data_IF_316578147264
#
_entry.id   IF_316578147264
#
_cell.length_a   1.000
_cell.length_b   1.000
_cell.length_c   1.000
_cell.angle_alpha   90.00
_cell.angle_beta   90.00
_cell.angle_gamma   90.00
#
_symmetry.space_group_name_H-M   'P 1'
#
loop_
_entity.id
_entity.type
_entity.pdbx_description
1 polymer ?
#
# COMPACT_ATOMS: atom_id res chain seq x y z
N UNK A 1 -44.75 32.27 -50.20
CA UNK A 1 -44.46 33.45 -50.47
C UNK A 1 -42.72 33.80 -50.37
N UNK A 2 -42.36 33.46 -51.38
CA UNK A 2 -41.89 34.94 -52.18
C UNK A 2 -40.97 35.82 -51.45
N UNK A 3 -39.52 36.12 -51.84
CA UNK A 3 -39.37 36.58 -53.37
C UNK A 3 -38.06 36.43 -53.21
N UNK A 4 -37.30 36.14 -54.23
CA UNK A 4 -36.39 36.75 -55.59
C UNK A 4 -36.05 37.94 -55.10
N UNK A 5 -34.65 38.55 -55.24
CA UNK A 5 -33.99 39.33 -56.52
C UNK A 5 -32.60 39.26 -56.52
N UNK A 6 -32.02 38.76 -57.61
CA UNK A 6 -31.08 38.89 -58.41
C UNK A 6 -30.56 40.22 -58.57
N UNK A 7 -29.36 40.63 -58.77
CA UNK A 7 -29.14 42.32 -59.88
C UNK A 7 -27.60 41.74 -60.26
N UNK A 8 -28.18 41.67 -61.49
CA UNK A 8 -27.10 41.33 -62.42
C UNK A 8 -26.45 43.21 -63.08
N UNK A 9 -25.72 43.09 -63.25
CA UNK A 9 -24.99 44.17 -64.83
C UNK A 9 -23.59 44.40 -64.72
N UNK A 10 -22.82 43.86 -66.00
CA UNK A 10 -22.92 44.60 -67.32
C UNK A 10 -21.90 45.24 -67.35
N UNK A 11 -20.83 45.59 -68.00
CA UNK A 11 -19.57 45.59 -68.69
C UNK A 11 -20.01 47.16 -69.25
N UNK A 12 -18.80 48.00 -69.25
CA UNK A 12 -17.98 49.10 -70.33
C UNK A 12 -16.83 48.83 -70.84
N UNK A 13 -16.28 48.19 -72.03
CA UNK A 13 -14.76 48.51 -72.36
C UNK A 13 -14.62 49.90 -72.91
N UNK A 14 -13.98 50.79 -73.05
CA UNK A 14 -13.37 51.87 -73.72
C UNK A 14 -11.50 52.04 -73.15
N UNK A 15 -10.62 51.71 -74.15
CA UNK A 15 -10.22 52.45 -75.43
C UNK A 15 -9.06 53.25 -75.19
N UNK A 16 -7.93 53.29 -74.68
CA UNK A 16 -7.59 54.84 -75.08
C UNK A 16 -5.68 54.71 -74.97
N UNK A 17 -5.31 54.67 -75.79
CA UNK A 17 -3.92 54.52 -76.20
C UNK A 17 -2.55 55.19 -75.21
N UNK A 18 -1.44 54.83 -74.65
CA UNK A 18 -0.39 55.97 -74.95
C UNK A 18 0.71 56.13 -74.37
N UNK A 19 1.52 54.57 -74.89
CA UNK A 19 2.96 55.32 -74.78
C UNK A 19 3.74 55.36 -73.37
N UNK A 20 5.10 54.48 -73.79
CA UNK A 20 6.49 54.62 -73.46
C UNK A 20 7.14 54.27 -71.97
N UNK A 21 8.04 53.51 -72.90
CA UNK A 21 9.04 52.41 -71.48
C UNK A 21 9.64 53.42 -70.31
N UNK A 22 9.37 53.30 -69.17
CA UNK A 22 10.73 53.39 -68.53
C UNK A 22 10.98 51.86 -67.56
N UNK A 23 11.84 51.14 -67.82
CA UNK A 23 12.38 49.94 -67.10
C UNK A 23 13.24 50.39 -66.35
N UNK A 24 12.40 50.08 -64.92
CA UNK A 24 12.48 50.19 -63.27
C UNK A 24 12.95 48.57 -63.33
N UNK A 25 14.15 48.50 -63.14
CA UNK A 25 14.39 47.18 -62.78
C UNK A 25 13.92 46.98 -61.28
N UNK A 26 12.97 46.54 -60.41
CA UNK A 26 13.00 46.53 -59.02
C UNK A 26 13.30 45.01 -58.77
N UNK A 27 14.43 44.91 -58.03
CA UNK A 27 14.92 43.77 -57.98
C UNK A 27 13.93 43.29 -56.74
N UNK A 28 12.86 41.93 -56.78
CA UNK A 28 12.24 41.99 -55.60
C UNK A 28 13.47 40.87 -54.60
N UNK A 29 13.91 41.13 -53.80
CA UNK A 29 14.50 40.24 -52.75
C UNK A 29 13.79 39.79 -52.17
N UNK A 30 13.14 38.44 -52.63
CA UNK A 30 12.11 37.73 -52.13
C UNK A 30 12.64 36.80 -50.76
N UNK A 31 13.18 37.73 -49.52
CA UNK A 31 13.24 37.11 -48.39
C UNK A 31 12.46 35.96 -47.82
N UNK A 32 13.11 34.89 -48.21
CA UNK A 32 12.40 33.59 -48.11
C UNK A 32 12.35 33.80 -46.17
N UNK A 33 11.79 34.25 -45.68
CA UNK A 33 11.32 33.47 -44.23
C UNK A 33 11.01 32.82 -43.88
N UNK A 34 11.36 31.71 -43.44
CA UNK A 34 11.44 29.76 -43.57
C UNK A 34 10.97 30.45 -42.05
N UNK A 35 9.61 30.48 -42.08
CA UNK A 35 8.21 29.90 -40.66
C UNK A 35 9.22 28.91 -40.39
N UNK A 36 10.57 28.46 -39.56
CA UNK A 36 10.18 27.25 -39.11
C UNK A 36 9.31 26.91 -37.88
N UNK A 37 8.28 26.55 -38.47
CA UNK A 37 7.66 25.86 -37.78
C UNK A 37 8.02 25.14 -36.32
N UNK A 38 8.28 25.29 -35.20
CA UNK A 38 8.50 24.47 -34.17
C UNK A 38 7.43 23.91 -34.27
N UNK A 39 7.13 22.65 -35.01
CA UNK A 39 5.83 21.81 -34.25
C UNK A 39 6.22 21.67 -32.98
N UNK A 40 5.67 21.97 -31.81
CA UNK A 40 5.67 21.72 -30.60
C UNK A 40 4.66 19.97 -30.69
N UNK A 41 5.44 18.86 -31.00
CA UNK A 41 4.88 17.98 -31.00
C UNK A 41 4.05 17.75 -29.95
N UNK A 42 3.16 18.13 -29.65
CA UNK A 42 2.38 17.39 -28.56
C UNK A 42 2.02 16.10 -28.83
N UNK A 43 2.92 15.48 -27.88
CA UNK A 43 2.77 13.76 -27.93
C UNK A 43 1.31 13.90 -27.26
N UNK A 44 0.71 13.36 -28.41
CA UNK A 44 -1.01 13.16 -27.72
C UNK A 44 -0.61 11.77 -26.97
N UNK A 45 -0.65 12.49 -25.21
CA UNK A 45 -0.50 11.03 -24.73
C UNK A 45 -2.17 10.66 -24.83
N UNK A 46 -2.47 9.78 -25.47
CA UNK A 46 -3.54 8.94 -25.32
C UNK A 46 -4.10 8.52 -23.80
N UNK A 47 -4.48 9.39 -23.08
CA UNK A 47 -5.12 8.88 -21.82
C UNK A 47 -6.45 8.15 -22.06
N UNK A 48 -5.97 6.59 -22.04
CA UNK A 48 -6.93 5.91 -21.74
C UNK A 48 -7.78 6.56 -20.92
N UNK A 49 -9.05 6.03 -21.48
CA UNK A 49 -10.09 6.52 -20.59
C UNK A 49 -10.08 5.72 -19.20
N UNK A 50 -10.27 6.64 -17.85
CA UNK A 50 -10.37 6.63 -16.74
C UNK A 50 -10.76 4.72 -16.14
N UNK A 51 -11.65 4.76 -16.85
CA UNK A 51 -12.09 3.03 -16.79
C UNK A 51 -11.06 1.61 -17.47
N UNK A 52 -10.20 2.38 -18.49
CA UNK A 52 -9.60 1.10 -19.21
C UNK A 52 -8.07 1.12 -18.26
N UNK A 53 -7.81 2.16 -17.50
CA UNK A 53 -6.79 2.68 -16.39
C UNK A 53 -7.14 1.89 -15.34
N UNK A 54 -8.40 1.68 -14.67
CA UNK A 54 -9.02 1.06 -13.42
C UNK A 54 -8.76 -0.40 -14.09
N UNK A 55 -9.20 -0.82 -14.85
CA UNK A 55 -9.64 -2.50 -15.54
C UNK A 55 -7.97 -3.12 -15.70
N UNK A 56 -7.12 -2.23 -16.25
CA UNK A 56 -5.93 -2.39 -16.41
C UNK A 56 -5.13 -2.53 -14.81
N UNK A 57 -5.03 -1.76 -13.84
CA UNK A 57 -5.07 -1.63 -12.87
C UNK A 57 -5.49 -3.42 -11.91
N UNK A 58 -6.82 -3.12 -12.01
CA UNK A 58 -7.54 -4.69 -11.18
C UNK A 58 -6.99 -5.84 -11.68
N UNK A 59 -6.61 -6.04 -12.86
CA UNK A 59 -6.12 -7.26 -13.26
C UNK A 59 -4.77 -7.84 -12.54
N UNK A 60 -3.72 -6.72 -11.84
CA UNK A 60 -2.79 -6.88 -11.30
C UNK A 60 -2.55 -6.34 -10.29
N UNK A 61 -4.39 -6.45 -9.10
CA UNK A 61 -4.60 -6.32 -7.79
C UNK A 61 -5.58 -7.84 -7.53
N UNK A 62 -5.17 -8.11 -6.27
CA UNK A 62 -5.28 -9.35 -5.80
C UNK A 62 -6.15 -9.42 -4.28
N UNK A 63 -6.84 -9.75 -4.06
CA UNK A 63 -7.59 -9.95 -2.61
C UNK A 63 -7.02 -11.18 -1.66
N UNK A 64 -6.55 -10.75 -0.65
CA UNK A 64 -6.01 -12.02 0.05
C UNK A 64 -6.98 -12.37 1.26
N UNK A 65 -7.00 -13.54 1.82
CA UNK A 65 -7.46 -14.28 2.71
C UNK A 65 -6.67 -15.18 3.37
N UNK A 66 -7.41 -14.92 4.41
CA UNK A 66 -6.09 -15.35 5.40
C UNK A 66 -6.57 -16.48 6.80
N UNK A 67 -5.58 -15.64 8.26
CA UNK A 67 -5.74 -15.51 9.43
C UNK A 67 -6.55 -14.06 9.67
N UNK A 68 -7.61 -14.77 11.23
CA UNK A 68 -8.57 -13.49 11.79
C UNK A 68 -9.52 -14.17 11.49
N UNK A 69 -10.76 -13.49 11.14
CA UNK A 69 -12.20 -13.07 11.11
C UNK A 69 -13.17 -13.03 12.40
N UNK A 70 -12.17 -12.78 13.53
CA UNK A 70 -12.64 -12.07 15.00
C UNK A 70 -12.92 -10.16 14.99
N UNK A 71 -13.33 -9.37 15.81
CA UNK A 71 -13.46 -8.70 15.68
C UNK A 71 -12.39 -8.16 16.13
N UNK A 72 -11.96 -6.80 15.03
CA UNK A 72 -10.84 -5.63 14.95
C UNK A 72 -9.19 -6.89 14.62
N UNK A 73 -9.77 -8.02 14.08
CA UNK A 73 -8.74 -8.58 13.54
C UNK A 73 -8.92 -9.50 12.19
N UNK A 74 -8.95 -8.60 10.82
CA UNK A 74 -9.71 -8.98 9.45
C UNK A 74 -8.77 -9.68 8.85
N UNK A 75 -9.38 -11.03 8.33
CA UNK A 75 -8.87 -11.96 8.06
C UNK A 75 -8.70 -12.15 6.15
N UNK A 76 -9.16 -10.71 6.02
CA UNK A 76 -8.39 -10.19 4.29
C UNK A 76 -8.04 -9.13 4.70
N UNK A 77 -6.92 -8.50 3.49
CA UNK A 77 -6.48 -7.61 3.11
C UNK A 77 -5.88 -7.77 1.38
N UNK A 78 -5.08 -6.59 0.77
CA UNK A 78 -4.67 -6.46 -0.27
C UNK A 78 -3.94 -6.73 -1.02
N UNK A 79 -3.26 -7.23 -1.99
CA UNK A 79 -1.95 -6.91 -2.34
C UNK A 79 -1.88 -6.65 -4.26
N UNK A 80 -0.69 -6.88 -4.67
CA UNK A 80 -0.81 -7.02 -6.20
C UNK A 80 0.78 -7.78 -6.80
N UNK A 81 0.51 -8.04 -7.83
CA UNK A 81 1.24 -8.69 -8.72
C UNK A 81 2.54 -7.65 -9.17
N UNK A 82 3.81 -8.14 -8.79
CA UNK A 82 4.89 -7.41 -8.67
C UNK A 82 5.95 -7.57 -10.09
N UNK A 83 5.40 -8.85 -10.73
CA UNK A 83 6.53 -9.60 -11.87
C UNK A 83 5.84 -10.67 -12.68
N UNK A 84 5.81 -10.91 -13.41
CA UNK A 84 5.51 -12.28 -14.33
C UNK A 84 5.99 -13.56 -13.61
N UNK A 85 6.90 -13.87 -12.84
CA UNK A 85 6.65 -15.47 -11.96
C UNK A 85 4.83 -15.58 -10.96
N UNK A 86 4.36 -14.48 -10.85
CA UNK A 86 3.20 -13.98 -9.70
C UNK A 86 3.86 -13.73 -8.37
N UNK A 87 4.69 -13.52 -8.44
CA UNK A 87 4.99 -12.53 -6.68
C UNK A 87 3.92 -11.51 -6.37
N UNK A 88 3.40 -11.24 -5.49
CA UNK A 88 2.47 -10.50 -4.61
C UNK A 88 3.24 -9.68 -3.73
N UNK A 89 2.98 -8.40 -3.95
CA UNK A 89 3.52 -7.55 -2.52
C UNK A 89 2.05 -7.40 -1.77
N UNK A 90 2.55 -7.19 -0.13
CA UNK A 90 1.48 -6.78 0.49
C UNK A 90 2.24 -6.20 1.92
N UNK A 91 1.09 -6.00 2.81
CA UNK A 91 1.99 -5.76 3.79
C UNK A 91 1.67 -6.82 4.90
N UNK A 92 2.80 -6.77 6.24
CA UNK A 92 2.70 -8.21 6.89
C UNK A 92 1.91 -7.70 7.85
N UNK A 93 1.21 -9.05 7.97
CA UNK A 93 -0.12 -8.55 8.68
C UNK A 93 -0.18 -10.00 9.28
N UNK A 94 -1.53 -10.13 10.20
CA UNK A 94 -1.87 -11.03 10.84
C UNK A 94 -2.81 -12.03 10.15
N UNK A 95 -3.17 -11.33 8.98
CA UNK A 95 -3.64 -12.42 7.59
C UNK A 95 -2.48 -13.28 7.34
N UNK A 96 -1.55 -13.10 7.45
CA UNK A 96 -0.60 -13.85 6.76
C UNK A 96 0.00 -14.77 7.73
N UNK A 97 -0.74 -15.36 8.82
CA UNK A 97 -0.21 -15.95 10.00
C UNK A 97 -0.78 -17.61 9.79
N UNK A 98 -0.83 -17.92 8.43
CA UNK A 98 -1.33 -19.30 7.57
C UNK A 98 0.10 -20.07 7.13
N UNK A 99 -0.24 -21.20 6.81
CA UNK A 99 0.32 -21.88 6.08
C UNK A 99 0.23 -21.68 4.27
N UNK A 100 -0.92 -21.46 4.14
CA UNK A 100 -1.05 -21.36 2.71
C UNK A 100 -1.96 -19.63 2.74
N UNK A 101 -1.67 -18.80 1.85
CA UNK A 101 -2.63 -17.68 2.02
C UNK A 101 -3.40 -18.01 0.38
N UNK A 102 -5.22 -17.62 0.70
CA UNK A 102 -5.53 -17.69 -0.61
C UNK A 102 -5.66 -16.07 -0.95
N UNK A 103 -5.23 -15.96 -2.22
CA UNK A 103 -4.83 -15.25 -3.30
C UNK A 103 -6.23 -14.91 -4.49
N UNK A 104 -6.84 -14.09 -4.63
CA UNK A 104 -8.28 -14.36 -5.50
C UNK A 104 -7.78 -13.56 -6.43
N UNK A 105 -7.80 -13.13 -7.59
CA UNK A 105 -7.69 -12.67 -8.77
C UNK A 105 -9.32 -11.66 -8.83
N UNK A 106 -9.25 -10.55 -10.07
CA UNK A 106 -10.14 -10.11 -10.56
C UNK A 106 -10.98 -11.06 -11.41
N UNK A 107 -10.33 -12.18 -12.07
CA UNK A 107 -11.83 -13.07 -12.82
C UNK A 107 -12.28 -14.08 -11.89
N UNK A 108 -11.73 -13.80 -10.02
CA UNK A 108 -12.14 -14.46 -9.41
C UNK A 108 -11.38 -16.66 -9.22
N UNK A 109 -10.21 -16.39 -9.53
CA UNK A 109 -9.23 -17.54 -9.28
C UNK A 109 -8.51 -17.14 -8.51
N UNK A 110 -8.70 -18.52 -7.63
CA UNK A 110 -8.33 -19.19 -6.06
C UNK A 110 -6.60 -19.12 -6.15
N UNK A 111 -6.17 -18.97 -5.97
CA UNK A 111 -4.47 -18.96 -6.45
C UNK A 111 -3.99 -19.35 -4.94
N UNK A 112 -3.38 -20.66 -4.55
CA UNK A 112 -2.65 -20.72 -3.41
C UNK A 112 -0.83 -19.90 -3.08
N UNK A 113 -0.69 -19.19 -2.10
CA UNK A 113 0.33 -18.28 -2.15
C UNK A 113 1.29 -19.19 -0.75
N UNK A 114 2.39 -18.57 -0.51
CA UNK A 114 3.21 -19.21 0.28
C UNK A 114 3.97 -17.20 0.35
N UNK A 115 4.43 -16.90 1.69
CA UNK A 115 5.61 -16.05 2.26
C UNK A 115 6.35 -16.62 1.59
N UNK A 116 7.29 -15.75 0.98
CA UNK A 116 8.93 -15.40 0.63
C UNK A 116 9.56 -15.28 1.54
N UNK A 117 9.08 -14.11 1.62
CA UNK A 117 9.80 -13.45 3.04
C UNK A 117 9.24 -11.91 3.22
N UNK A 118 9.88 -11.61 4.77
CA UNK A 118 9.17 -10.40 5.51
C UNK A 118 10.10 -9.09 5.66
N UNK A 119 9.47 -7.85 5.21
CA UNK A 119 10.74 -6.98 5.92
C UNK A 119 10.13 -6.66 7.28
N UNK A 120 10.25 -6.37 8.49
CA UNK A 120 9.72 -6.20 9.61
C UNK A 120 9.99 -4.61 9.15
N UNK A 121 10.71 -4.03 9.36
CA UNK A 121 11.27 -2.87 9.26
C UNK A 121 10.56 -1.84 8.50
N UNK A 122 10.02 -2.31 7.24
CA UNK A 122 9.03 -1.56 6.22
C UNK A 122 7.54 -2.07 5.79
N UNK A 123 7.27 -3.16 7.27
CA UNK A 123 6.22 -4.29 7.37
C UNK A 123 5.43 -4.54 6.02
N UNK A 124 6.64 -5.34 5.05
CA UNK A 124 5.94 -5.57 4.27
C UNK A 124 6.05 -7.27 3.76
N UNK A 125 5.11 -7.60 3.27
CA UNK A 125 5.89 -9.26 3.23
C UNK A 125 5.39 -9.11 1.16
N UNK A 126 6.26 -10.69 0.76
CA UNK A 126 6.45 -10.97 -0.64
C UNK A 126 5.77 -12.35 -0.26
N UNK A 127 4.61 -12.76 -1.47
CA UNK A 127 4.12 -14.26 -1.34
C UNK A 127 4.49 -14.36 -3.00
N UNK A 128 4.64 -15.79 -3.10
CA UNK A 128 4.27 -16.27 -4.56
C UNK A 128 3.16 -17.14 -4.44
N UNK A 129 2.55 -17.34 -5.99
CA UNK A 129 1.43 -18.10 -6.07
C UNK A 129 2.07 -19.04 -6.72
N UNK A 130 2.99 -19.53 -7.42
CA UNK A 130 3.58 -20.30 -8.53
C UNK A 130 2.86 -20.59 -9.70
N UNK A 131 1.94 -19.07 -9.98
CA UNK A 131 1.76 -18.91 -11.01
C UNK A 131 1.71 -17.50 -12.01
N UNK A 132 2.64 -17.81 -13.33
CA UNK A 132 3.28 -17.06 -14.19
C UNK A 132 1.61 -16.11 -14.12
N UNK A 133 1.84 -14.71 -13.97
CA UNK A 133 1.00 -13.70 -15.12
C UNK A 133 1.63 -12.34 -15.81
N UNK A 134 0.63 -12.44 -16.67
CA UNK A 134 1.27 -11.18 -17.47
C UNK A 134 0.62 -9.84 -17.22
N UNK A 135 0.03 -9.39 -16.17
CA UNK A 135 -0.59 -8.34 -15.54
C UNK A 135 0.03 -8.49 -14.12
N UNK A 136 1.24 -7.54 -14.06
CA UNK A 136 1.88 -6.70 -12.75
C UNK A 136 2.10 -5.25 -12.90
N UNK A 137 2.11 -5.23 -11.53
CA UNK A 137 2.85 -3.71 -11.60
C UNK A 137 5.02 -3.72 -11.24
N UNK A 138 5.56 -3.31 -12.29
CA UNK A 138 7.02 -3.15 -12.12
C UNK A 138 6.83 -1.99 -11.02
N UNK A 139 8.12 -2.45 -10.00
CA UNK A 139 8.97 -2.03 -8.93
C UNK A 139 9.57 -0.96 -9.85
N UNK A 140 10.25 -1.61 -11.23
CA UNK A 140 11.00 -0.72 -11.56
C UNK A 140 11.11 0.63 -12.39
N UNK A 141 9.67 0.29 -13.42
CA UNK A 141 8.66 1.55 -13.69
C UNK A 141 8.35 2.78 -12.91
N UNK A 142 8.05 2.54 -11.18
CA UNK A 142 7.93 3.21 -10.30
C UNK A 142 8.03 4.66 -10.52
N UNK A 143 7.13 5.26 -10.14
CA UNK A 143 7.82 6.79 -10.12
C UNK A 143 7.62 7.51 -8.96
N UNK A 144 7.50 8.56 -8.62
CA UNK A 144 7.38 9.04 -7.07
C UNK A 144 6.22 10.05 -7.61
N UNK A 145 5.00 10.12 -6.55
CA UNK A 145 4.04 11.16 -6.38
C UNK A 145 4.47 12.84 -6.34
N UNK A 146 3.80 13.70 -6.86
CA UNK A 146 4.15 15.13 -6.26
C UNK A 146 2.50 15.51 -5.52
N UNK A 147 2.54 16.65 -4.59
CA UNK A 147 1.59 17.12 -4.21
C UNK A 147 0.77 17.70 -4.97
N UNK A 148 -0.52 17.55 -4.87
CA UNK A 148 -1.86 17.97 -5.60
C UNK A 148 -2.01 17.02 -7.02
N UNK A 149 -0.94 15.48 -7.05
CA UNK A 149 -1.27 15.24 -8.02
C UNK A 149 -2.22 14.22 -7.94
N UNK A 150 -3.24 13.82 -9.09
CA UNK A 150 -4.61 12.87 -8.99
C UNK A 150 -4.14 11.32 -9.09
N UNK A 151 -4.73 10.43 -8.10
CA UNK A 151 -4.41 9.28 -7.97
C UNK A 151 -4.81 8.31 -8.19
N UNK A 152 -5.56 7.16 -8.02
CA UNK A 152 -6.02 5.59 -7.99
C UNK A 152 -5.65 4.88 -6.98
N UNK A 153 -6.46 4.72 -6.20
CA UNK A 153 -6.27 3.37 -4.81
C UNK A 153 -6.95 2.19 -5.27
N UNK A 154 -6.67 1.15 -5.52
CA UNK A 154 -7.43 -0.10 -5.95
C UNK A 154 -6.96 -0.98 -4.65
N UNK A 155 -7.83 -1.61 -4.15
CA UNK A 155 -7.72 -2.60 -2.34
C UNK A 155 -9.20 -3.14 -2.88
N UNK A 156 -9.45 -4.23 -1.44
CA UNK A 156 -10.51 -5.33 -1.56
C UNK A 156 -11.33 -4.40 -0.04
N UNK A 157 -11.68 -3.39 -0.32
CA UNK A 157 -12.28 -2.22 0.59
C UNK A 157 -13.36 -2.87 1.49
N UNK A 158 -13.68 -2.81 2.64
CA UNK A 158 -14.40 -3.59 3.43
C UNK A 158 -14.41 -5.32 2.98
N UNK A 159 -13.74 -6.01 2.38
CA UNK A 159 -13.75 -7.44 2.03
C UNK A 159 -15.55 -7.53 0.91
N UNK A 160 -15.76 -6.24 0.53
CA UNK A 160 -16.90 -6.51 -0.50
C UNK A 160 -16.85 -7.45 -1.63
N UNK A 161 -15.60 -7.48 -2.01
CA UNK A 161 -15.13 -8.38 -2.78
C UNK A 161 -14.64 -9.96 -2.82
N UNK A 162 -15.59 -10.76 -2.86
CA UNK A 162 -15.45 -12.15 -2.43
C UNK A 162 -15.11 -12.91 -3.05
N UNK A 163 -15.79 -13.26 -4.71
CA UNK A 163 -15.30 -13.44 -5.86
C UNK A 163 -14.80 -13.08 -6.43
N UNK A 164 -15.72 -13.11 -8.23
CA UNK A 164 -14.97 -12.16 -8.92
C UNK A 164 -15.53 -10.96 -9.22
N UNK A 165 -15.91 -10.47 -8.16
CA UNK A 165 -16.29 -8.81 -8.36
C UNK A 165 -14.79 -8.29 -8.26
N UNK A 166 -14.58 -7.31 -8.69
CA UNK A 166 -12.92 -6.63 -8.99
C UNK A 166 -12.83 -6.54 -7.69
N UNK A 167 -12.03 -5.32 -7.44
CA UNK A 167 -11.38 -4.53 -6.36
C UNK A 167 -11.70 -2.92 -6.31
N UNK A 168 -12.25 -2.72 -5.26
CA UNK A 168 -12.68 -1.16 -5.26
C UNK A 168 -11.64 -0.46 -5.77
N UNK A 169 -11.96 0.64 -6.95
CA UNK A 169 -11.36 1.60 -6.96
C UNK A 169 -11.59 3.48 -6.05
N UNK A 170 -10.22 3.85 -5.92
CA UNK A 170 -11.30 5.32 -5.22
C UNK A 170 -10.24 6.31 -5.70
N UNK A 171 -10.74 7.52 -5.66
CA UNK A 171 -10.32 8.27 -7.02
C UNK A 171 -9.61 9.14 -5.47
N UNK A 172 -8.51 9.91 -6.06
CA UNK A 172 -7.92 10.89 -4.92
C UNK A 172 -7.08 11.56 -5.28
N UNK A 173 -6.29 12.64 -4.41
CA UNK A 173 -5.08 13.91 -4.29
C UNK A 173 -4.70 13.07 -3.46
N UNK A 174 -2.63 13.10 -3.74
CA UNK A 174 -1.75 13.68 -2.74
C UNK A 174 -1.77 14.97 -2.27
N UNK A 175 -2.18 14.69 -0.61
CA UNK A 175 -2.26 16.00 -0.25
C UNK A 175 -1.17 16.62 -0.14
N UNK A 176 -0.12 15.34 1.07
CA UNK A 176 1.13 15.60 1.27
C UNK A 176 2.38 14.77 1.04
N UNK A 177 3.61 15.03 1.19
CA UNK A 177 4.82 13.86 1.36
C UNK A 177 4.99 14.13 2.77
N UNK A 178 5.45 13.16 3.55
CA UNK A 178 5.64 13.46 5.17
C UNK A 178 6.39 11.96 5.07
N UNK A 179 6.74 12.26 6.57
CA UNK A 179 7.08 10.99 7.39
C UNK A 179 5.95 10.62 8.32
N UNK A 180 6.08 8.88 8.33
CA UNK A 180 4.74 8.40 9.00
C UNK A 180 5.51 8.77 10.44
N UNK A 181 4.60 9.26 11.76
CA UNK A 181 4.40 9.20 12.92
C UNK A 181 3.00 8.85 13.40
N UNK A 182 2.90 7.25 13.55
CA UNK A 182 1.74 7.35 13.50
C UNK A 182 1.74 6.02 14.92
N UNK A 183 0.44 5.77 15.31
CA UNK A 183 -0.07 4.64 16.02
C UNK A 183 -1.05 3.85 15.91
N UNK A 184 -1.13 2.57 16.52
CA UNK A 184 -2.58 0.98 16.36
C UNK A 184 -2.76 1.51 17.71
N UNK A 185 -3.53 2.05 18.01
CA UNK A 185 -4.00 2.06 19.70
C UNK A 185 -2.90 2.44 20.68
N UNK A 186 -2.11 1.67 21.70
CA UNK A 186 -0.88 2.42 21.99
C UNK A 186 0.15 2.45 21.43
N UNK A 187 0.10 1.28 20.44
CA UNK A 187 1.81 0.76 19.55
C UNK A 187 1.79 2.02 18.12
N UNK A 188 3.25 2.40 18.42
CA UNK A 188 3.86 3.10 17.43
C UNK A 188 4.00 2.03 16.18
N UNK A 189 3.51 2.47 15.48
CA UNK A 189 3.70 2.15 14.05
C UNK A 189 5.59 1.71 14.08
N UNK A 190 6.41 0.81 13.15
CA UNK A 190 7.22 0.47 13.19
C UNK A 190 7.96 1.02 12.41
N UNK A 191 7.50 1.27 11.00
CA UNK A 191 7.76 1.90 10.06
C UNK A 191 7.68 3.74 10.15
N UNK A 192 8.49 3.93 10.37
CA UNK A 192 8.83 5.67 10.00
C UNK A 192 9.21 6.28 8.94
N UNK A 193 9.48 5.99 7.56
CA UNK A 193 9.81 6.46 6.51
C UNK A 193 8.71 7.10 6.16
N UNK A 194 8.96 7.69 4.84
CA UNK A 194 8.53 8.66 3.70
C UNK A 194 7.14 7.93 3.22
N UNK A 195 6.01 8.90 3.02
CA UNK A 195 4.63 8.81 2.84
C UNK A 195 3.56 9.37 2.20
N UNK A 196 2.89 9.40 1.31
CA UNK A 196 1.78 10.09 0.99
C UNK A 196 0.65 10.03 1.31
N UNK A 197 0.19 11.19 1.90
CA UNK A 197 -0.81 11.60 2.82
C UNK A 197 -2.13 11.77 1.13
N UNK A 198 -3.11 11.28 1.58
CA UNK A 198 -4.36 11.35 0.36
C UNK A 198 -5.65 11.42 1.07
N UNK A 199 -6.58 11.98 0.15
CA UNK A 199 -7.52 12.02 0.36
C UNK A 199 -8.84 11.09 0.04
N UNK A 200 -8.42 10.08 -0.35
CA UNK A 200 -8.82 8.68 -0.85
C UNK A 200 -8.88 7.84 0.47
N UNK A 201 -9.92 7.03 0.66
CA UNK A 201 -9.80 6.76 1.86
C UNK A 201 -9.91 4.80 2.11
N UNK A 202 -8.54 5.25 2.36
CA UNK A 202 -7.65 3.91 2.43
C UNK A 202 -7.56 3.20 3.65
N UNK A 203 -8.03 4.24 4.79
CA UNK A 203 -7.53 3.59 6.18
C UNK A 203 -8.99 2.67 6.25
N UNK A 204 -9.22 1.53 6.27
CA UNK A 204 -9.99 0.80 6.43
C UNK A 204 -9.93 -1.06 6.41
N UNK A 205 -10.93 -1.39 6.55
CA UNK A 205 -10.78 -3.01 6.61
C UNK A 205 -10.31 -2.96 5.21
N UNK A 206 -8.97 -3.96 4.93
CA UNK A 206 -8.67 -4.60 3.48
C UNK A 206 -8.02 -3.87 2.40
N UNK A 207 -8.20 -2.55 3.05
CA UNK A 207 -7.16 -1.38 2.23
C UNK A 207 -5.56 -2.07 2.14
N UNK A 208 -5.08 -2.44 3.07
CA UNK A 208 -3.61 -2.46 3.81
C UNK A 208 -3.11 -3.21 2.30
N UNK A 209 -2.29 -2.96 2.21
CA UNK A 209 -1.23 -4.04 0.53
C UNK A 209 -1.78 -3.61 -0.08
N UNK A 210 -3.16 -2.80 -0.95
CA UNK A 210 -3.12 -2.43 -1.94
C UNK A 210 -2.38 -1.62 -3.03
N UNK A 211 -2.74 -1.40 -4.23
CA UNK A 211 -2.09 -0.35 -5.05
C UNK A 211 -2.44 0.63 -5.01
N UNK A 212 -1.54 1.85 -5.00
CA UNK A 212 -1.85 3.25 -5.51
C UNK A 212 -0.76 3.55 -6.97
N UNK A 213 -1.75 4.02 -8.21
CA UNK A 213 -1.22 4.27 -8.92
C UNK A 213 -1.90 5.99 -9.73
N UNK A 214 -0.92 6.32 -10.59
CA UNK A 214 -1.76 7.73 -11.31
C UNK A 214 -2.40 7.33 -12.19
N UNK A 215 -3.40 8.37 -12.95
CA UNK A 215 -4.07 8.53 -13.58
C UNK A 215 -4.10 7.74 -15.02
N UNK A 216 -2.29 7.61 -15.12
CA UNK A 216 -2.04 6.22 -16.34
C UNK A 216 -1.84 4.99 -16.30
N UNK A 217 -1.96 4.51 -14.56
CA UNK A 217 -1.46 3.51 -14.48
C UNK A 217 -0.18 2.99 -14.11
N UNK A 218 0.82 3.95 -13.78
CA UNK A 218 2.36 3.90 -13.10
C UNK A 218 1.77 3.67 -11.89
N UNK A 219 2.39 2.43 -10.99
CA UNK A 219 2.33 2.34 -9.63
C UNK A 219 3.49 3.86 -8.90
N UNK A 220 2.75 4.11 -8.32
CA UNK A 220 3.07 5.36 -7.28
C UNK A 220 3.68 4.65 -5.37
N UNK A 221 3.15 3.80 -5.10
CA UNK A 221 2.85 3.41 -3.76
C UNK A 221 2.26 2.01 -3.28
N UNK A 222 2.12 1.77 -2.09
CA UNK A 222 1.28 0.69 -1.63
C UNK A 222 0.74 1.12 -0.54
N UNK A 223 -0.75 1.18 -0.22
CA UNK A 223 -1.34 1.48 0.68
C UNK A 223 -1.00 0.78 2.08
N UNK A 224 -1.14 1.64 3.18
CA UNK A 224 -0.81 1.54 4.17
C UNK A 224 -1.54 0.58 5.16
N UNK A 225 -1.33 0.33 6.62
CA UNK A 225 -1.96 -0.46 7.26
C UNK A 225 -3.09 1.06 7.96
N UNK A 226 -4.45 0.31 8.51
CA UNK A 226 -4.94 1.54 9.52
C UNK A 226 -4.30 1.84 10.97
N UNK A 227 -3.95 2.86 10.63
CA UNK A 227 -3.28 3.88 11.57
C UNK A 227 -3.44 5.32 12.03
N UNK A 228 -3.84 6.07 13.48
CA UNK A 228 -3.71 7.25 13.62
C UNK A 228 -2.51 7.79 13.59
N UNK A 229 -2.28 9.23 12.95
CA UNK A 229 -1.64 10.07 13.70
C UNK A 229 -1.06 10.32 14.82
N UNK A 230 0.03 10.16 15.34
CA UNK A 230 0.28 10.34 16.82
C UNK A 230 -0.05 11.04 17.85
N UNK A 231 0.05 12.22 16.55
CA UNK A 231 -0.31 13.54 17.87
C UNK A 231 -1.99 14.10 17.46
N UNK A 232 -2.06 13.79 16.27
CA UNK A 232 -3.41 14.51 16.32
C UNK A 232 -4.56 13.37 16.55
N UNK A 233 -4.09 12.12 16.78
CA UNK A 233 -5.55 10.72 16.73
C UNK A 233 -6.76 10.52 15.98
N UNK A 234 -6.13 11.20 14.72
CA UNK A 234 -6.67 11.07 13.08
C UNK A 234 -6.53 10.00 12.24
N UNK A 235 -7.28 9.38 11.70
CA UNK A 235 -7.18 8.39 10.96
C UNK A 235 -6.09 8.58 9.88
N UNK A 236 -5.26 8.11 9.28
CA UNK A 236 -4.48 8.65 8.09
C UNK A 236 -4.81 7.82 7.54
N UNK A 237 -4.93 8.39 5.86
CA UNK A 237 -5.10 7.64 4.58
C UNK A 237 -3.78 7.78 4.18
N UNK A 238 -3.10 6.99 3.71
CA UNK A 238 -1.35 7.01 3.22
C UNK A 238 -1.19 5.90 2.66
N UNK A 239 -0.48 5.80 1.53
CA UNK A 239 0.72 5.26 1.28
C UNK A 239 1.82 5.33 1.30
N UNK A 240 3.02 4.14 1.02
CA UNK A 240 4.27 3.78 0.62
C UNK A 240 4.65 3.91 -0.56
N UNK A 241 5.72 5.01 -0.55
CA UNK A 241 6.06 4.86 -2.19
C UNK A 241 7.03 4.18 -2.73
N UNK A 242 6.59 3.64 -3.42
CA UNK A 242 7.15 2.47 -4.28
C UNK A 242 8.86 2.40 -4.49
N UNK A 243 9.29 3.61 -4.23
CA UNK A 243 10.76 4.01 -4.23
C UNK A 243 11.36 2.86 -2.84
N UNK A 244 10.53 3.29 -1.85
CA UNK A 244 10.90 3.00 -0.76
C UNK A 244 10.66 1.22 -0.44
N UNK A 245 10.26 0.13 -1.40
CA UNK A 245 10.31 -0.36 -1.38
C UNK A 245 10.60 -1.71 -2.47
N UNK A 246 11.40 -0.68 -3.30
CA UNK A 246 12.17 -1.99 -4.22
C UNK A 246 13.51 -2.56 -3.54
N UNK A 247 13.99 -1.96 -3.37
CA UNK A 247 15.53 -2.94 -2.53
C UNK A 247 15.21 -4.03 -1.74
N UNK A 248 13.71 -3.35 -0.53
CA UNK A 248 13.40 -4.45 0.46
C UNK A 248 12.81 -6.10 -0.26
N UNK A 249 12.20 -5.48 -1.38
CA UNK A 249 11.32 -6.54 -2.36
C UNK A 249 12.60 -7.59 -2.76
N UNK A 250 13.60 -7.05 -3.40
CA UNK A 250 15.11 -7.07 -4.05
C UNK A 250 15.53 -8.41 -3.21
N UNK A 251 15.78 -7.91 -2.31
CA UNK A 251 16.18 -8.65 -1.03
C UNK A 251 15.49 -9.70 -0.51
N UNK A 252 14.02 -9.73 -0.19
CA UNK A 252 13.05 -11.15 0.27
C UNK A 252 13.02 -11.69 -1.06
N UNK A 253 13.29 -11.07 -2.57
CA UNK A 253 13.30 -12.42 -3.58
C UNK A 253 14.69 -12.84 -3.68
N UNK A 254 15.30 -12.20 -3.53
CA UNK A 254 17.11 -13.22 -3.29
C UNK A 254 17.37 -13.71 -2.61
N UNK A 255 16.24 -14.20 -1.64
CA UNK A 255 16.49 -14.94 -0.41
C UNK A 255 17.33 -14.51 0.77
N UNK A 256 17.47 -13.16 0.82
CA UNK A 256 17.82 -12.35 2.24
C UNK A 256 16.77 -11.69 3.16
N UNK A 257 16.91 -12.74 4.36
CA UNK A 257 16.81 -12.45 5.66
C UNK A 257 16.89 -10.89 6.19
N UNK A 258 15.79 -9.86 6.24
CA UNK A 258 16.12 -8.49 6.55
C UNK A 258 15.81 -9.06 7.65
N UNK A 259 16.92 -8.61 8.84
CA UNK A 259 16.69 -8.36 10.44
C UNK A 259 15.85 -6.88 10.92
N UNK A 260 15.12 -7.19 12.12
CA UNK A 260 14.17 -6.22 12.76
C UNK A 260 15.64 -5.37 12.89
N UNK A 261 15.55 -3.76 12.68
CA UNK A 261 16.10 -2.85 12.98
C UNK A 261 15.84 -1.91 14.23
N UNK A 262 15.42 -3.29 15.27
CA UNK A 262 15.59 -2.80 16.36
C UNK A 262 16.91 -2.24 16.97
N UNK A 263 17.20 -0.67 17.10
CA UNK A 263 18.69 -0.20 17.22
C UNK A 263 18.79 -0.03 18.63
N UNK A 264 18.90 -0.82 19.22
CA UNK A 264 19.23 -0.78 20.81
C UNK A 264 19.07 -2.26 21.27
N UNK A 265 20.59 -3.01 21.00
CA UNK A 265 20.19 -4.00 22.00
C UNK A 265 20.33 -3.75 23.38
N UNK A 266 19.28 -2.88 24.45
CA UNK A 266 19.42 -2.61 25.23
C UNK A 266 19.82 -4.10 26.20
N UNK A 267 21.00 -3.54 26.60
CA UNK A 267 21.31 -4.62 27.53
C UNK A 267 20.23 -4.68 28.90
N UNK A 268 19.64 -5.63 28.84
CA UNK A 268 18.17 -4.82 29.97
C UNK A 268 18.64 -5.87 31.47
N UNK A 269 19.23 -5.12 32.55
CA UNK A 269 19.28 -5.55 33.48
C UNK A 269 18.68 -6.74 34.23
N UNK A 270 17.27 -6.43 33.98
CA UNK A 270 16.06 -7.26 34.85
C UNK A 270 15.00 -7.47 33.73
N UNK A 271 15.06 -8.54 32.53
CA UNK A 271 14.25 -8.58 31.60
C UNK A 271 12.97 -9.54 32.40
N UNK A 272 11.80 -9.35 31.44
CA UNK A 272 10.92 -9.60 31.67
C UNK A 272 11.00 -11.38 31.24
N UNK A 273 10.16 -11.74 32.17
CA UNK A 273 9.82 -13.42 31.81
C UNK A 273 8.75 -14.15 31.90
N UNK A 274 8.07 -14.95 31.27
CA UNK A 274 6.99 -15.67 31.41
C UNK A 274 6.59 -16.00 32.76
N UNK A 275 7.88 -16.19 33.63
CA UNK A 275 7.84 -16.64 35.05
C UNK A 275 7.97 -15.84 35.93
N UNK A 276 8.17 -14.56 36.10
CA UNK A 276 7.89 -13.41 36.62
C UNK A 276 6.57 -12.63 35.97
N UNK A 277 6.55 -12.97 35.02
CA UNK A 277 4.97 -12.55 34.80
C UNK A 277 3.73 -12.69 35.52
N UNK A 278 3.91 -14.49 35.85
CA UNK A 278 2.82 -15.36 36.20
C UNK A 278 2.40 -16.10 34.77
N UNK A 279 2.79 -16.48 33.85
CA UNK A 279 2.25 -16.75 32.67
C UNK A 279 2.47 -17.64 32.04
N UNK A 280 1.88 -18.60 32.06
CA UNK A 280 1.79 -20.24 31.63
C UNK A 280 1.30 -20.66 30.48
N UNK A 281 1.93 -20.91 29.25
CA UNK A 281 1.80 -21.25 28.02
C UNK A 281 1.48 -22.59 27.74
N UNK A 282 0.50 -23.08 26.98
CA UNK A 282 0.45 -24.04 26.13
C UNK A 282 2.05 -25.61 25.75
N UNK A 283 1.46 -26.30 25.92
CA UNK A 283 3.37 -26.94 25.69
C UNK A 283 3.46 -26.48 24.09
N UNK A 284 4.87 -26.24 23.90
CA UNK A 284 5.55 -26.37 23.02
C UNK A 284 6.18 -27.20 21.88
N UNK A 285 4.85 -27.87 21.53
CA UNK A 285 5.35 -28.70 20.11
C UNK A 285 5.47 -28.87 19.27
N UNK A 286 5.36 -27.42 18.13
CA UNK A 286 5.66 -27.36 17.15
C UNK A 286 6.57 -26.17 16.95
N UNK A 287 7.33 -26.11 16.46
CA UNK A 287 8.18 -25.21 15.94
C UNK A 287 7.76 -23.13 15.76
N UNK A 288 6.57 -23.40 15.28
CA UNK A 288 5.32 -22.21 15.55
C UNK A 288 4.44 -22.36 16.81
N UNK A 289 4.55 -23.17 17.58
CA UNK A 289 3.71 -23.01 19.04
C UNK A 289 2.92 -22.06 18.91
N UNK A 290 1.69 -21.07 18.86
CA UNK A 290 1.01 -19.93 18.96
C UNK A 290 1.09 -19.62 20.73
N UNK A 291 1.60 -18.41 20.83
CA UNK A 291 1.55 -17.71 22.20
C UNK A 291 0.47 -18.10 23.06
N UNK A 292 0.00 -19.40 23.29
CA UNK A 292 -1.68 -18.95 23.83
C UNK A 292 -1.16 -19.06 25.58
N UNK A 293 -2.12 -18.78 26.31
CA UNK A 293 -2.17 -18.64 27.80
C UNK A 293 -2.95 -20.20 27.92
N UNK A 294 -2.43 -21.49 28.65
CA UNK A 294 -2.73 -21.79 29.61
C UNK A 294 -3.58 -22.06 30.47
N UNK A 295 -2.85 -21.28 31.87
CA UNK A 295 -3.23 -20.42 32.76
C UNK A 295 -2.21 -19.36 33.54
N UNK A 296 -2.59 -18.41 34.41
CA UNK A 296 -2.16 -17.57 35.37
C UNK A 296 -1.54 -17.57 36.71
N UNK A 297 -0.92 -17.21 37.14
CA UNK A 297 -0.81 -17.46 38.61
C UNK A 297 -1.27 -16.54 38.92
N UNK A 298 -2.17 -17.43 40.45
CA UNK A 298 -2.74 -16.36 40.87
C UNK A 298 -1.73 -15.08 41.65
N UNK A 299 -2.56 -13.97 41.84
CA UNK A 299 -1.84 -13.22 42.41
C UNK A 299 -0.74 -12.85 42.05
N UNK A 300 -0.17 -13.37 40.52
CA UNK A 300 0.60 -12.02 39.75
C UNK A 300 0.48 -10.64 38.99
N UNK A 301 1.43 -10.56 38.32
CA UNK A 301 1.43 -9.45 37.94
C UNK A 301 0.25 -9.42 36.70
N UNK A 302 0.03 -10.70 35.80
CA UNK A 302 -0.86 -10.92 34.84
C UNK A 302 -2.04 -11.32 35.33
N UNK A 303 -2.02 -11.77 36.42
CA UNK A 303 -3.71 -12.18 37.07
C UNK A 303 -4.06 -10.55 37.63
N UNK A 304 -3.39 -9.46 38.37
CA UNK A 304 -3.92 -8.54 38.59
C UNK A 304 -3.96 -7.87 37.80
N UNK A 305 -3.43 -7.88 36.40
CA UNK A 305 -4.15 -6.67 35.03
C UNK A 305 -5.26 -8.04 34.74
N UNK A 306 -5.63 -8.81 34.72
CA UNK A 306 -7.05 -9.40 34.33
C UNK A 306 -6.63 -10.59 32.89
N UNK A 307 -5.67 -10.42 32.62
CA UNK A 307 -4.98 -11.90 32.30
C UNK A 307 -5.59 -13.26 32.24
N UNK A 308 -5.71 -14.38 31.43
CA UNK A 308 -6.31 -15.19 32.42
C UNK A 308 -5.98 -16.37 31.11
N UNK A 309 -6.67 -17.91 31.55
CA UNK A 309 -6.51 -18.82 30.50
C UNK A 309 -7.35 -19.07 29.33
N UNK A 310 -7.09 -19.20 28.30
CA UNK A 310 -7.42 -19.10 26.53
C UNK A 310 -7.18 -17.98 25.90
N UNK A 311 -6.49 -16.97 26.35
CA UNK A 311 -5.89 -15.57 26.18
C UNK A 311 -4.68 -16.26 24.76
N UNK A 312 -4.92 -15.47 23.79
CA UNK A 312 -3.48 -15.61 22.80
C UNK A 312 -3.28 -14.67 23.06
N UNK A 313 -1.65 -14.56 22.86
CA UNK A 313 -0.63 -13.03 22.68
C UNK A 313 -0.48 -13.00 21.33
N UNK A 314 -0.68 -11.94 21.02
CA UNK A 314 -0.45 -11.32 19.57
C UNK A 314 -0.03 -10.42 19.54
N UNK A 315 0.41 -9.20 20.14
CA UNK A 315 1.25 -8.66 20.49
C UNK A 315 2.13 -8.05 21.79
N UNK A 316 3.34 -8.25 21.73
CA UNK A 316 3.59 -7.36 23.14
C UNK A 316 4.63 -6.02 22.80
N UNK A 317 3.88 -5.12 23.29
CA UNK A 317 4.36 -3.67 23.32
C UNK A 317 4.06 -3.62 21.28
N UNK A 318 4.53 -3.08 20.14
CA UNK A 318 4.78 -2.61 19.08
C UNK A 318 4.94 -4.00 18.18
N UNK A 319 5.49 -5.26 19.18
CA UNK A 319 5.71 -6.06 18.24
C UNK A 319 4.91 -7.34 18.38
N UNK A 320 4.85 -8.04 17.05
CA UNK A 320 3.90 -8.54 16.88
C UNK A 320 4.52 -10.34 17.19
N UNK A 321 3.98 -11.47 17.50
CA UNK A 321 4.14 -12.40 18.36
C UNK A 321 3.34 -13.74 17.43
N UNK A 322 4.12 -14.04 17.08
CA UNK A 322 3.94 -15.25 15.59
C UNK A 322 4.16 -16.29 16.63
N UNK A 323 4.99 -16.90 18.07
CA UNK A 323 5.38 -18.13 18.24
C UNK A 323 5.49 -17.88 19.94
N UNK A 324 5.60 -19.13 20.63
CA UNK A 324 5.81 -18.61 21.97
C UNK A 324 7.54 -18.25 21.75
N UNK A 325 8.32 -19.01 21.37
CA UNK A 325 9.64 -18.31 20.75
C UNK A 325 9.92 -17.11 20.67
N UNK A 326 9.31 -16.17 20.24
CA UNK A 326 8.84 -14.58 19.75
C UNK A 326 8.36 -14.07 21.04
N UNK A 327 7.76 -14.77 21.83
CA UNK A 327 7.05 -13.76 23.04
C UNK A 327 8.04 -14.54 23.79
N UNK A 328 8.78 -15.12 24.10
CA UNK A 328 10.29 -15.41 24.97
C UNK A 328 11.17 -14.03 24.76
N UNK A 329 11.71 -14.34 23.53
CA UNK A 329 12.51 -13.26 22.76
C UNK A 329 12.20 -11.78 23.25
N UNK A 330 10.90 -11.61 22.59
CA UNK A 330 10.23 -10.13 23.01
C UNK A 330 10.09 -9.84 24.62
N UNK A 331 9.88 -10.41 25.14
CA UNK A 331 9.85 -10.59 26.92
C UNK A 331 11.14 -10.46 27.35
N UNK A 332 12.33 -10.68 26.62
CA UNK A 332 13.78 -10.57 27.02
C UNK A 332 14.07 -9.56 26.72
N UNK A 333 13.78 -8.43 25.57
CA UNK A 333 14.28 -6.83 25.74
C UNK A 333 13.66 -5.56 26.64
N UNK A 334 12.59 -5.85 27.08
CA UNK A 334 11.47 -4.86 27.91
C UNK A 334 12.20 -5.29 29.50
N UNK A 335 12.32 -4.33 30.32
CA UNK A 335 12.76 -4.37 31.74
C UNK A 335 11.66 -4.27 32.48
N UNK A 336 11.82 -4.70 33.63
CA UNK A 336 10.48 -4.97 34.96
C UNK A 336 10.30 -3.52 34.77
N UNK A 337 10.69 -2.50 35.56
CA UNK A 337 10.51 -1.41 35.23
C UNK A 337 9.73 -0.37 34.52
N UNK A 338 9.41 -1.08 33.23
CA UNK A 338 8.95 -0.40 32.10
C UNK A 338 7.66 -1.28 31.95
N UNK A 339 6.35 -0.81 31.33
CA UNK A 339 4.98 -1.03 31.43
C UNK A 339 5.18 -1.91 30.14
N UNK A 340 4.58 -2.90 30.45
CA UNK A 340 4.82 -4.23 29.03
C UNK A 340 2.85 -4.21 28.93
N UNK A 341 3.22 -3.74 27.37
CA UNK A 341 1.52 -3.70 26.59
C UNK A 341 1.52 -5.26 26.17
N UNK A 342 0.10 -6.00 26.69
CA UNK A 342 -0.09 -7.23 25.82
C UNK A 342 -1.59 -6.71 24.84
N UNK A 343 -1.15 -7.17 23.81
CA UNK A 343 -2.54 -7.08 23.28
C UNK A 343 -2.90 -8.85 22.90
N UNK A 344 -4.36 -8.95 22.97
CA UNK A 344 -4.23 -10.63 23.12
C UNK A 344 -5.79 -11.03 22.61
N UNK A 345 -5.82 -12.50 22.25
CA UNK A 345 -7.43 -12.37 21.70
C UNK A 345 -8.05 -13.13 22.50
N UNK A 346 -9.26 -12.99 23.46
CA UNK A 346 -10.01 -13.86 23.97
C UNK A 346 -11.32 -14.33 23.41
N UNK A 347 -11.31 -14.68 22.83
CA UNK A 347 -12.48 -15.82 22.10
C UNK A 347 -12.98 -14.80 20.76
N UNK A 348 -13.57 -14.40 20.79
CA UNK A 348 -14.02 -13.00 19.59
C UNK A 348 -13.19 -11.81 19.73
N UNK A 349 -13.01 -11.10 20.91
CA UNK A 349 -12.52 -10.31 21.39
C UNK A 349 -11.20 -10.07 21.41
N UNK A 350 -10.22 -8.65 21.02
CA UNK A 350 -9.33 -8.11 21.55
C UNK A 350 -9.41 -7.49 22.61
N UNK A 351 -8.72 -7.77 23.44
CA UNK A 351 -7.83 -7.31 24.94
C UNK A 351 -6.60 -6.80 25.03
N UNK A 352 -6.72 -5.56 25.80
CA UNK A 352 -5.34 -4.74 25.98
C UNK A 352 -5.07 -4.50 27.55
N UNK A 353 -3.69 -5.48 27.81
CA UNK A 353 -3.54 -5.54 29.31
C UNK A 353 -2.46 -4.68 29.53
N UNK A 354 -2.40 -4.03 30.21
CA UNK A 354 -0.62 -3.31 30.94
C UNK A 354 -0.52 -4.02 32.08
N UNK A 355 0.85 -4.34 31.94
CA UNK A 355 1.69 -5.23 32.98
C UNK A 355 2.37 -4.03 33.61
N UNK A 356 2.80 -3.98 34.74
CA UNK A 356 4.12 -2.85 35.36
C UNK A 356 4.33 -3.71 36.18
N UNK A 357 5.56 -4.55 36.21
CA UNK A 357 6.53 -5.20 37.12
C UNK A 357 6.75 -4.19 38.31
N UNK A 358 7.05 -5.55 39.13
CA UNK A 358 7.24 -4.80 40.52
C UNK A 358 8.65 -4.35 40.88
#
# INVERSE_FOLDING_TARGET
>A
MASHAEFRLERRLASGDGCRAVRIVLCFFIASVNLATCGWAQSKVTIGSLNSVAVAAELRTVKLYGAGGVAGLESYQSGFFIDDQGHILTVWSTVLDVDTVIAVTSDGRRLESKVVGIDPNLEIAVLETKQPTIDFFSLGDAREAQVGERVLAFSNLFGIATGREMASVQKGVVMARTRLDARRGTFASVYQGPIYVMDAMTNNPGAAGGALTDFSGHLLGMLGKELRDARANVWLNYAIPAGQLKESVENILSGKSIARTDSTKVTVDRPHSLLALGIVLVPDVLPKTPAYVDSVKPDSVSAKAGLAGDDLVLFVNSTRITSQAALRQELSTVDRGDPLVLLVQRGNELKEFILRGE
#
